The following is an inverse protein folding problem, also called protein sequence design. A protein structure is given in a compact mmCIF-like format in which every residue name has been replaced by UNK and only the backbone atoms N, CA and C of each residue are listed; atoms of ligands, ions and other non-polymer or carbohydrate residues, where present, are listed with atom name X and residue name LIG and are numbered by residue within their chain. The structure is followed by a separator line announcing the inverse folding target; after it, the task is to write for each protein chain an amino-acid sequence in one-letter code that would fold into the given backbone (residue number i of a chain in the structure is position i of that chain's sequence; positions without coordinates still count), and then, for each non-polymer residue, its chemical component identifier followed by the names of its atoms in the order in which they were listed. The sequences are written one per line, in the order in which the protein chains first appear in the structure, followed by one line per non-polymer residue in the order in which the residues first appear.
data_IF_935734758211
#
_entry.id   IF_935734758211
#
_cell.length_a   1.000
_cell.length_b   1.000
_cell.length_c   1.000
_cell.angle_alpha   90.00
_cell.angle_beta   90.00
_cell.angle_gamma   90.00
#
_symmetry.space_group_name_H-M   'P 1'
#
loop_
_entity.id
_entity.type
_entity.pdbx_description
1 polymer ?
#
# COMPACT_ATOMS: atom_id res chain seq x y z
N UNK A 1 -19.80 40.52 25.54
CA UNK A 1 -19.61 40.54 24.36
C UNK A 1 -21.03 41.39 23.53
N UNK A 2 -20.78 42.33 23.23
CA UNK A 2 -22.14 42.87 22.53
C UNK A 2 -22.16 42.33 21.42
N UNK A 3 -23.68 41.79 20.69
CA UNK A 3 -23.27 41.33 19.17
C UNK A 3 -22.89 41.80 18.17
N UNK A 4 -22.26 43.48 18.35
CA UNK A 4 -21.17 44.20 17.07
C UNK A 4 -20.15 42.83 16.94
N UNK A 5 -19.50 43.44 18.68
CA UNK A 5 -18.05 42.45 19.15
C UNK A 5 -17.80 41.28 18.43
N UNK A 6 -18.62 40.38 18.47
CA UNK A 6 -18.88 39.16 18.14
C UNK A 6 -18.98 38.89 16.68
N UNK A 7 -19.91 39.65 15.96
CA UNK A 7 -19.87 39.62 14.45
C UNK A 7 -18.99 40.06 13.84
N UNK A 8 -17.93 41.16 14.15
CA UNK A 8 -16.52 41.68 14.38
C UNK A 8 -15.29 40.47 14.19
N UNK A 9 -15.51 39.80 15.35
CA UNK A 9 -14.50 38.97 16.24
C UNK A 9 -14.39 37.81 15.35
N UNK A 10 -15.87 36.93 14.32
CA UNK A 10 -16.27 35.93 13.66
C UNK A 10 -15.65 36.44 11.84
N UNK A 11 -15.80 38.11 11.51
CA UNK A 11 -15.22 38.11 10.21
C UNK A 11 -13.86 38.04 10.45
N UNK A 12 -13.17 38.71 11.48
CA UNK A 12 -11.34 38.49 11.54
C UNK A 12 -11.09 37.29 11.58
N UNK A 13 -11.34 36.54 12.55
CA UNK A 13 -11.24 35.21 12.61
C UNK A 13 -11.33 34.50 11.35
N UNK A 14 -11.97 34.58 10.75
CA UNK A 14 -12.42 33.86 9.19
C UNK A 14 -11.36 35.21 7.99
N UNK A 15 -11.28 36.38 8.33
CA UNK A 15 -10.12 36.53 7.32
C UNK A 15 -8.74 36.00 7.74
N UNK A 16 -8.18 35.94 8.55
CA UNK A 16 -6.25 35.81 8.90
C UNK A 16 -6.91 34.62 9.00
N UNK A 17 -7.46 33.90 9.80
CA UNK A 17 -7.24 31.92 9.72
C UNK A 17 -7.49 31.26 8.54
N UNK A 18 -8.57 31.72 7.60
CA UNK A 18 -8.87 31.77 6.10
C UNK A 18 -7.63 31.89 5.72
N UNK A 19 -6.86 33.09 5.56
CA UNK A 19 -5.62 33.07 5.09
C UNK A 19 -4.54 32.07 5.35
N UNK A 20 -4.36 31.72 6.34
CA UNK A 20 -3.21 30.45 6.66
C UNK A 20 -3.80 29.49 6.25
N UNK A 21 -4.77 28.71 6.24
CA UNK A 21 -5.67 27.38 6.03
C UNK A 21 -5.81 27.32 4.74
N UNK A 22 -6.29 28.48 4.13
CA UNK A 22 -5.85 28.88 2.27
C UNK A 22 -4.77 28.15 2.18
N UNK A 23 -3.45 28.86 2.65
CA UNK A 23 -1.74 28.41 1.85
C UNK A 23 -2.24 27.14 2.52
N UNK A 24 -2.54 26.11 3.46
CA UNK A 24 -2.31 24.66 4.09
C UNK A 24 -3.13 24.04 2.97
N UNK A 25 -4.43 24.11 2.59
CA UNK A 25 -5.37 23.71 1.35
C UNK A 25 -4.61 23.75 0.07
N UNK A 26 -3.78 25.31 -0.14
CA UNK A 26 -3.13 24.96 -1.92
C UNK A 26 -1.90 24.08 -2.07
N UNK A 27 -0.92 24.15 -0.95
CA UNK A 27 0.24 23.07 -0.75
C UNK A 27 -0.34 21.79 -0.74
N UNK A 28 -1.77 21.41 0.46
CA UNK A 28 -2.32 20.15 0.30
C UNK A 28 -2.93 19.70 -1.01
N UNK A 29 -3.73 20.31 -2.00
CA UNK A 29 -4.29 20.24 -3.34
C UNK A 29 -3.24 20.11 -4.00
N UNK A 30 -2.23 20.84 -4.39
CA UNK A 30 -0.77 20.70 -5.01
C UNK A 30 0.09 19.66 -4.97
N UNK A 31 0.20 19.19 -3.47
CA UNK A 31 0.56 18.00 -3.17
C UNK A 31 -0.25 16.50 -3.75
N UNK A 32 -1.61 16.91 -4.10
CA UNK A 32 -1.88 15.77 -4.52
C UNK A 32 -1.61 15.75 -5.86
N UNK A 33 -1.94 16.22 -6.66
CA UNK A 33 -1.51 16.40 -7.91
C UNK A 33 0.04 16.15 -8.56
N UNK A 34 0.69 15.98 -7.32
CA UNK A 34 2.34 15.05 -7.48
C UNK A 34 1.98 13.76 -7.51
N UNK A 35 0.85 13.14 -5.91
CA UNK A 35 0.97 11.91 -5.74
C UNK A 35 0.03 11.13 -7.11
N UNK A 36 -0.56 11.77 -7.87
CA UNK A 36 -1.55 11.16 -8.60
C UNK A 36 -0.13 10.64 -10.13
N UNK A 37 0.80 11.41 -10.25
CA UNK A 37 1.98 10.74 -11.09
C UNK A 37 2.97 9.86 -10.48
N UNK A 38 3.33 9.81 -8.95
CA UNK A 38 4.49 9.28 -8.25
C UNK A 38 4.25 8.05 -7.20
N UNK A 39 2.42 7.69 -6.92
CA UNK A 39 2.06 6.44 -6.21
C UNK A 39 2.66 7.12 -4.96
N UNK A 40 2.76 7.88 -4.23
CA UNK A 40 2.97 8.53 -2.58
C UNK A 40 4.35 8.28 -2.61
N UNK A 41 5.03 7.74 -1.26
CA UNK A 41 6.05 7.58 -0.69
C UNK A 41 6.96 6.47 -1.59
N UNK A 42 8.03 6.73 -1.50
CA UNK A 42 9.12 5.21 -2.03
C UNK A 42 8.75 4.56 -1.43
N UNK A 43 8.73 3.79 -2.20
CA UNK A 43 8.58 1.96 -1.97
C UNK A 43 8.81 0.98 -3.10
N UNK A 44 9.69 0.06 -2.36
CA UNK A 44 9.77 -1.00 -3.46
C UNK A 44 8.75 -2.01 -4.11
N UNK A 45 7.96 -1.57 -5.37
CA UNK A 45 6.61 -2.06 -5.89
C UNK A 45 6.77 -3.54 -6.18
N UNK A 46 6.04 -4.43 -5.82
CA UNK A 46 5.75 -5.88 -6.28
C UNK A 46 6.53 -6.25 -7.49
N UNK A 47 6.19 -5.58 -8.94
CA UNK A 47 6.47 -5.50 -9.64
C UNK A 47 8.53 -4.97 -10.10
N UNK A 48 8.83 -3.94 -9.61
CA UNK A 48 10.11 -3.80 -9.79
C UNK A 48 10.91 -5.41 -8.77
N UNK A 49 10.09 -5.66 -7.81
CA UNK A 49 11.03 -6.65 -6.75
C UNK A 49 11.42 -7.70 -7.31
N UNK A 50 9.80 -8.38 -8.22
CA UNK A 50 9.63 -9.48 -9.02
C UNK A 50 11.05 -9.28 -10.05
N UNK A 51 10.81 -7.90 -10.97
CA UNK A 51 11.87 -7.81 -12.25
C UNK A 51 13.19 -8.04 -11.92
N UNK A 52 13.58 -7.73 -10.72
CA UNK A 52 14.37 -8.02 -10.27
C UNK A 52 15.28 -9.20 -9.45
N UNK A 53 14.19 -10.04 -9.15
CA UNK A 53 14.23 -11.71 -8.36
C UNK A 53 15.02 -12.23 -9.97
N UNK A 54 16.33 -12.85 -9.36
CA UNK A 54 16.89 -14.10 -10.20
C UNK A 54 15.81 -15.15 -10.67
N UNK A 55 16.32 -15.75 -11.44
CA UNK A 55 15.36 -17.03 -11.82
C UNK A 55 15.11 -17.75 -11.02
N UNK A 56 14.05 -18.48 -10.96
CA UNK A 56 13.87 -19.95 -9.42
C UNK A 56 14.79 -20.89 -10.22
N UNK A 57 15.87 -21.71 -9.68
CA UNK A 57 15.98 -23.05 -9.71
C UNK A 57 15.62 -23.95 -9.10
N UNK A 58 14.45 -24.16 -10.00
CA UNK A 58 13.60 -25.55 -9.55
C UNK A 58 14.43 -27.10 -9.27
N UNK A 59 15.36 -26.80 -10.24
CA UNK A 59 15.70 -28.46 -10.07
C UNK A 59 16.78 -28.60 -8.61
N UNK A 60 17.34 -27.36 -8.25
CA UNK A 60 17.57 -27.65 -6.52
C UNK A 60 16.84 -27.28 -5.51
N UNK A 61 15.72 -27.58 -5.89
CA UNK A 61 14.44 -27.57 -5.14
C UNK A 61 14.43 -29.11 -3.98
N UNK A 62 14.79 -29.85 -3.22
CA UNK A 62 14.72 -31.15 -2.66
C UNK A 62 13.43 -31.48 -1.61
N UNK A 63 12.97 -30.58 -1.03
CA UNK A 63 12.25 -30.28 0.07
C UNK A 63 10.79 -30.03 -0.35
N UNK A 64 9.54 -30.55 -0.15
CA UNK A 64 8.10 -30.46 -0.45
C UNK A 64 7.93 -28.87 0.23
N UNK A 65 6.79 -28.05 -0.35
CA UNK A 65 5.89 -27.20 0.40
C UNK A 65 5.39 -27.59 2.19
N UNK A 66 4.77 -28.63 1.83
CA UNK A 66 4.76 -29.62 3.01
C UNK A 66 5.55 -29.86 3.65
N UNK A 67 7.08 -30.24 3.66
CA UNK A 67 7.87 -31.09 4.24
C UNK A 67 8.46 -29.60 5.19
N UNK A 68 8.54 -28.25 4.27
CA UNK A 68 9.14 -27.33 4.78
C UNK A 68 8.17 -26.67 5.99
N UNK A 69 6.92 -26.88 5.41
CA UNK A 69 5.72 -26.28 6.64
C UNK A 69 6.03 -27.05 7.64
N UNK A 70 6.48 -28.42 8.12
CA UNK A 70 6.09 -29.12 9.00
C UNK A 70 7.72 -28.59 9.94
N UNK A 71 8.87 -28.92 8.97
CA UNK A 71 10.06 -28.36 9.74
C UNK A 71 10.09 -26.75 10.37
N UNK A 72 9.44 -25.98 10.01
CA UNK A 72 9.27 -24.78 10.77
C UNK A 72 7.94 -24.61 11.55
N UNK A 73 7.33 -25.43 11.50
CA UNK A 73 5.69 -25.70 12.55
C UNK A 73 4.97 -24.67 12.38
N UNK A 74 4.63 -24.30 10.92
CA UNK A 74 3.58 -22.99 10.10
C UNK A 74 2.46 -23.91 9.68
N UNK A 75 1.14 -22.91 9.83
CA UNK A 75 0.12 -23.77 9.08
C UNK A 75 -0.06 -23.09 7.65
N UNK A 76 0.35 -21.91 7.68
CA UNK A 76 0.26 -21.00 6.20
C UNK A 76 1.49 -21.73 5.29
N UNK A 77 1.48 -21.99 3.69
CA UNK A 77 1.48 -22.17 2.79
C UNK A 77 3.04 -21.09 2.61
N UNK A 78 3.77 -21.56 2.28
CA UNK A 78 5.48 -20.47 1.64
C UNK A 78 4.56 -19.72 0.71
N UNK A 79 5.94 -18.90 0.12
CA UNK A 79 6.28 -18.55 -0.81
C UNK A 79 7.48 -19.06 -1.68
N UNK A 80 7.36 -19.63 -2.37
CA UNK A 80 8.86 -20.26 -2.87
C UNK A 80 9.45 -19.32 -3.97
N UNK A 81 10.67 -18.84 -3.90
CA UNK A 81 11.50 -17.49 -4.29
C UNK A 81 12.94 -17.88 -4.30
N UNK A 82 14.17 -17.12 -5.12
CA UNK A 82 15.14 -17.33 -4.67
C UNK A 82 15.31 -16.11 -3.53
N UNK A 83 16.68 -16.41 -2.89
CA UNK A 83 17.31 -16.02 -1.25
C UNK A 83 19.02 -16.33 -1.73
N UNK A 84 19.54 -15.44 -1.62
CA UNK A 84 21.27 -15.60 -1.34
C UNK A 84 21.19 -16.57 -3.16
N UNK A 85 21.14 -16.34 -4.08
CA UNK A 85 20.85 -17.31 -5.31
C UNK A 85 20.63 -18.78 -4.82
N UNK A 86 19.91 -18.82 -3.94
CA UNK A 86 19.61 -20.66 -3.49
C UNK A 86 17.87 -20.66 -3.83
N UNK A 87 17.21 -21.62 -3.81
CA UNK A 87 15.75 -21.31 -4.13
C UNK A 87 15.41 -21.78 -2.53
N UNK A 88 14.01 -21.01 -2.18
CA UNK A 88 13.96 -20.71 -0.68
C UNK A 88 11.98 -20.70 -0.50
N UNK A 89 11.96 -21.66 0.72
CA UNK A 89 10.40 -21.09 1.16
C UNK A 89 10.15 -19.81 2.49
N UNK A 90 9.85 -18.69 2.15
CA UNK A 90 8.91 -17.90 2.73
C UNK A 90 8.19 -17.43 3.65
N UNK A 91 8.18 -17.89 4.58
CA UNK A 91 6.77 -17.68 5.76
C UNK A 91 6.74 -16.39 6.44
N UNK A 92 5.47 -15.28 5.66
CA UNK A 92 5.34 -14.34 5.93
C UNK A 92 4.42 -13.91 7.22
N UNK A 93 4.25 -14.89 8.29
CA UNK A 93 3.46 -14.75 8.92
C UNK A 93 4.40 -14.43 10.61
N UNK A 94 4.09 -13.63 10.94
CA UNK A 94 5.63 -12.72 12.00
C UNK A 94 6.19 -14.18 12.87
N UNK A 95 6.85 -14.81 13.31
CA UNK A 95 8.23 -14.01 12.63
C UNK A 95 8.19 -14.68 11.50
N UNK A 96 8.75 -13.80 10.71
CA UNK A 96 9.49 -14.46 9.04
C UNK A 96 10.36 -14.90 9.19
N UNK A 97 10.18 -16.23 8.43
CA UNK A 97 11.45 -17.32 8.49
C UNK A 97 11.32 -17.68 7.30
N UNK A 98 12.52 -17.99 6.29
CA UNK A 98 12.89 -18.41 5.38
C UNK A 98 13.86 -19.76 5.44
N UNK A 99 13.79 -20.82 4.94
CA UNK A 99 14.02 -22.20 5.15
C UNK A 99 14.71 -22.29 3.44
N UNK A 100 16.01 -22.53 3.18
CA UNK A 100 16.24 -23.21 1.93
C UNK A 100 15.75 -24.41 1.39
N UNK A 101 15.39 -24.40 0.12
CA UNK A 101 14.43 -25.49 -0.24
C UNK A 101 15.39 -26.77 -0.51
N UNK A 102 17.11 -26.51 -1.09
CA UNK A 102 17.61 -27.78 -1.31
C UNK A 102 18.38 -28.20 0.07
N UNK A 103 18.17 -27.63 0.71
CA UNK A 103 18.62 -28.86 2.06
C UNK A 103 18.10 -28.54 3.55
N UNK A 104 17.13 -27.49 3.70
CA UNK A 104 16.11 -27.41 4.83
C UNK A 104 17.07 -27.16 6.09
N UNK A 105 17.84 -25.64 5.61
CA UNK A 105 18.18 -25.23 6.37
C UNK A 105 17.88 -23.86 6.87
N UNK A 106 17.56 -23.70 7.93
CA UNK A 106 16.58 -21.54 7.99
C UNK A 106 17.94 -21.09 7.82
N UNK A 107 17.40 -19.80 7.43
CA UNK A 107 18.18 -18.42 6.95
C UNK A 107 18.68 -17.45 8.25
N UNK A 108 20.32 -17.70 8.91
CA UNK A 108 20.18 -16.98 9.85
C UNK A 108 20.92 -16.13 9.58
N UNK A 109 21.06 -14.81 10.37
CA UNK A 109 21.78 -13.33 9.73
C UNK A 109 23.50 -13.54 9.55
N UNK A 110 24.04 -14.76 9.67
CA UNK A 110 25.50 -15.00 9.65
C UNK A 110 25.40 -14.69 8.15
N UNK A 111 24.78 -15.62 7.26
CA UNK A 111 24.74 -16.06 6.58
C UNK A 111 24.12 -14.85 5.35
N UNK A 112 24.18 -13.64 6.15
CA UNK A 112 23.38 -12.34 5.26
C UNK A 112 24.45 -11.32 4.75
N UNK A 113 25.48 -11.04 3.65
CA UNK A 113 25.78 -10.29 3.14
C UNK A 113 25.05 -9.24 2.82
N UNK A 114 24.49 -8.31 3.56
CA UNK A 114 23.73 -6.68 2.96
C UNK A 114 23.82 -6.42 2.01
N UNK A 115 25.34 -6.50 1.48
CA UNK A 115 26.47 -5.51 0.65
C UNK A 115 25.99 -6.73 -0.24
N UNK A 116 26.53 -7.87 -0.26
CA UNK A 116 26.30 -8.60 -1.76
C UNK A 116 24.87 -8.71 -2.28
N UNK A 117 23.35 -8.47 -1.09
CA UNK A 117 22.41 -8.47 -1.40
C UNK A 117 21.83 -7.31 -2.28
N UNK A 118 22.68 -6.15 -1.57
CA UNK A 118 22.58 -4.83 -2.65
C UNK A 118 22.74 -4.57 -3.65
N UNK A 119 24.09 -5.59 -3.81
CA UNK A 119 24.80 -5.36 -5.35
C UNK A 119 24.02 -6.24 -6.12
N UNK A 120 23.52 -7.72 -6.04
CA UNK A 120 22.82 -8.40 -6.78
C UNK A 120 21.85 -7.87 -7.49
N UNK A 121 20.90 -6.88 -6.65
CA UNK A 121 19.76 -6.08 -6.96
C UNK A 121 20.21 -5.11 -7.69
N UNK A 122 21.02 -4.73 -7.24
CA UNK A 122 21.60 -3.23 -8.22
C UNK A 122 22.42 -3.43 -9.47
N UNK A 123 22.46 -4.90 -10.15
CA UNK A 123 23.62 -4.90 -11.23
C UNK A 123 25.31 -4.87 -10.73
N UNK A 124 25.36 -4.06 -9.74
CA UNK A 124 26.70 -3.58 -9.89
C UNK A 124 27.56 -4.41 -8.84
N UNK A 125 29.17 -3.83 -8.65
CA UNK A 125 29.97 -4.54 -7.82
C UNK A 125 29.86 -4.24 -6.40
N UNK A 126 29.66 -5.46 -4.96
CA UNK A 126 30.06 -4.99 -3.71
C UNK A 126 30.68 -3.66 -3.72
N UNK A 127 31.89 -3.33 -4.13
CA UNK A 127 32.87 -2.25 -4.05
C UNK A 127 32.57 -0.81 -4.42
N UNK A 128 31.19 -1.02 -5.49
CA UNK A 128 30.59 0.50 -5.83
C UNK A 128 29.88 1.04 -4.40
N UNK A 129 29.01 -0.05 -3.64
CA UNK A 129 28.24 0.63 -2.84
C UNK A 129 29.11 0.68 -1.44
N UNK A 130 28.92 2.04 -1.18
CA UNK A 130 29.15 2.63 0.08
C UNK A 130 27.97 2.82 1.19
N UNK A 131 28.96 2.22 2.10
CA UNK A 131 27.79 1.76 3.36
C UNK A 131 27.56 3.28 4.46
N UNK A 132 26.10 3.59 4.05
CA UNK A 132 25.97 4.60 5.22
C UNK A 132 25.70 3.98 6.59
N UNK A 133 25.42 2.95 6.84
CA UNK A 133 24.72 2.50 7.85
C UNK A 133 23.97 1.44 8.55
N UNK A 134 24.17 1.30 9.68
CA UNK A 134 22.60 0.21 10.40
C UNK A 134 21.70 1.22 10.58
N UNK A 135 20.53 1.38 10.50
CA UNK A 135 18.61 1.96 10.34
C UNK A 135 18.19 1.00 11.37
N UNK A 136 18.66 1.46 12.32
CA UNK A 136 17.97 0.82 13.89
C UNK A 136 16.35 1.36 14.87
N UNK A 137 16.10 2.55 14.09
CA UNK A 137 15.14 3.42 14.26
C UNK A 137 14.47 4.00 12.97
N UNK A 138 12.86 3.87 12.41
CA UNK A 138 12.33 4.69 11.41
C UNK A 138 13.06 5.74 10.79
N UNK A 139 13.50 6.03 9.79
CA UNK A 139 13.63 7.16 9.17
C UNK A 139 12.39 8.07 8.51
N UNK A 140 13.13 8.71 7.75
CA UNK A 140 11.98 9.78 6.57
C UNK A 140 11.51 8.28 5.44
N UNK A 141 12.02 7.42 5.02
CA UNK A 141 11.50 6.66 4.29
C UNK A 141 11.42 5.24 4.37
N UNK A 142 11.57 4.96 5.80
CA UNK A 142 11.20 3.78 6.48
C UNK A 142 10.32 3.53 7.48
N UNK A 143 9.16 4.84 7.46
CA UNK A 143 8.12 4.97 8.09
C UNK A 143 7.23 3.57 8.07
N UNK A 144 6.81 3.23 7.33
CA UNK A 144 6.07 1.76 7.03
C UNK A 144 7.16 0.62 7.11
N UNK A 145 8.52 0.24 7.92
CA UNK A 145 9.27 -0.58 7.13
C UNK A 145 9.60 -0.87 8.95
N UNK A 146 8.77 -0.55 10.02
CA UNK A 146 9.26 -0.50 11.35
C UNK A 146 9.50 -2.38 11.98
N UNK A 147 8.41 -3.08 10.84
CA UNK A 147 8.49 -4.42 11.19
C UNK A 147 9.82 -5.17 10.37
N UNK A 148 10.15 -4.13 10.00
CA UNK A 148 11.71 -5.09 8.59
C UNK A 148 12.94 -4.49 9.72
N UNK A 149 13.20 -3.58 10.54
CA UNK A 149 14.28 -3.05 11.42
C UNK A 149 14.98 -4.03 12.15
N UNK A 150 16.05 -4.36 12.33
CA UNK A 150 16.92 -2.79 11.72
C UNK A 150 16.99 -3.04 10.33
N UNK A 151 17.96 -2.31 9.63
CA UNK A 151 17.91 -1.95 7.92
C UNK A 151 19.36 -1.67 7.87
N UNK A 152 20.39 -2.59 6.60
CA UNK A 152 21.21 -1.68 6.40
C UNK A 152 20.98 -0.30 5.34
N UNK A 153 21.74 0.40 5.50
CA UNK A 153 21.53 1.17 4.06
C UNK A 153 23.19 1.64 3.43
N UNK A 154 22.51 1.04 1.72
CA UNK A 154 23.92 1.48 1.00
C UNK A 154 23.74 2.72 0.12
N UNK A 155 24.66 3.31 -0.62
CA UNK A 155 24.67 4.39 -1.60
C UNK A 155 25.56 3.69 -3.09
N UNK A 156 24.61 3.70 -3.72
CA UNK A 156 25.42 3.70 -5.23
C UNK A 156 25.84 5.31 -5.91
N UNK A 157 26.86 5.22 -6.48
CA UNK A 157 27.69 6.28 -7.31
C UNK A 157 27.44 6.79 -8.60
N UNK A 158 25.53 6.53 -8.70
CA UNK A 158 25.61 6.53 -10.21
C UNK A 158 25.06 7.56 -10.36
N UNK A 159 24.80 8.64 -10.42
CA UNK A 159 24.66 9.99 -10.27
C UNK A 159 23.15 10.26 -10.02
N UNK A 160 22.23 9.46 -9.88
CA UNK A 160 21.21 9.67 -9.91
C UNK A 160 20.80 9.21 -8.20
N UNK A 161 21.81 9.29 -7.22
CA UNK A 161 21.89 9.12 -6.12
C UNK A 161 20.82 8.31 -5.25
N UNK A 162 20.95 7.01 -5.59
CA UNK A 162 20.28 5.97 -5.32
C UNK A 162 20.64 5.56 -4.47
N UNK A 163 20.04 4.97 -3.51
CA UNK A 163 20.02 4.64 -1.61
C UNK A 163 18.83 3.60 -1.58
N UNK A 164 19.72 2.47 -1.14
CA UNK A 164 18.97 0.77 -0.73
C UNK A 164 19.18 0.49 0.19
N UNK A 165 17.90 0.01 0.65
CA UNK A 165 18.10 -0.62 2.28
C UNK A 165 17.75 -2.04 2.40
N UNK A 166 18.49 -3.31 2.77
CA UNK A 166 18.34 -4.60 2.87
C UNK A 166 17.86 -4.80 4.40
N UNK A 167 17.02 -5.52 4.12
CA UNK A 167 16.74 -6.34 5.75
C UNK A 167 17.79 -7.40 6.22
N UNK A 168 18.86 -7.33 7.18
CA UNK A 168 19.79 -8.02 7.38
C UNK A 168 18.95 -9.34 8.41
N UNK A 169 18.34 -9.30 8.48
CA UNK A 169 17.45 -10.70 9.24
C UNK A 169 16.13 -11.49 8.26
N UNK A 170 16.12 -10.84 7.16
CA UNK A 170 15.41 -11.78 6.03
C UNK A 170 16.26 -12.26 4.63
N UNK A 171 17.18 -11.03 4.33
CA UNK A 171 18.11 -11.66 3.25
C UNK A 171 17.26 -10.74 2.12
N UNK A 172 17.23 -9.43 2.38
CA UNK A 172 16.06 -8.86 0.74
C UNK A 172 16.32 -7.51 0.88
N UNK A 173 15.98 -7.03 -0.57
CA UNK A 173 16.01 -5.73 -0.32
C UNK A 173 14.35 -5.21 0.06
N UNK A 174 14.06 -4.54 0.99
CA UNK A 174 13.26 -3.59 1.45
C UNK A 174 12.21 -2.10 0.61
N UNK A 175 13.58 -1.63 0.35
CA UNK A 175 13.42 -0.34 -0.29
C UNK A 175 14.14 0.41 -1.17
N UNK A 176 14.18 0.70 -2.10
CA UNK A 176 15.13 0.80 -3.28
C UNK A 176 14.49 2.77 -3.44
N UNK A 177 15.38 3.77 -3.74
CA UNK A 177 15.11 5.07 -3.96
C UNK A 177 16.21 5.99 -4.59
N UNK A 178 15.84 6.76 -5.17
CA UNK A 178 16.27 8.06 -5.99
C UNK A 178 16.63 9.48 -5.32
N UNK A 179 17.28 10.23 -5.84
CA UNK A 179 17.17 11.31 -5.33
C UNK A 179 15.54 12.41 -5.93
N UNK A 180 15.53 11.80 -7.49
CA UNK A 180 14.49 12.15 -7.76
C UNK A 180 12.64 11.70 -7.35
N UNK A 181 12.46 10.72 -6.91
CA UNK A 181 11.91 9.84 -6.12
C UNK A 181 11.52 10.48 -4.67
N UNK A 182 12.54 11.08 -4.07
CA UNK A 182 12.53 12.11 -2.50
C UNK A 182 12.24 12.98 -2.72
N UNK A 183 12.73 13.44 -3.80
CA UNK A 183 11.85 15.02 -3.89
C UNK A 183 10.84 14.84 -4.29
N UNK A 184 10.29 13.78 -5.19
CA UNK A 184 8.51 14.08 -5.91
C UNK A 184 8.03 13.58 -4.77
N UNK A 185 8.29 12.59 -3.57
CA UNK A 185 7.71 12.75 -1.97
C UNK A 185 7.73 13.68 -1.23
N UNK A 186 8.66 14.40 -1.43
CA UNK A 186 8.77 15.86 -0.33
C UNK A 186 7.76 17.12 -1.27
N UNK A 187 7.53 16.90 -2.36
CA UNK A 187 6.54 17.60 -3.06
C UNK A 187 4.92 17.18 -2.89
N UNK A 188 4.64 16.07 -3.06
CA UNK A 188 3.81 15.21 -3.02
C UNK A 188 3.50 14.28 -1.62
N UNK A 189 4.00 13.36 -1.05
CA UNK A 189 3.42 12.44 -0.43
C UNK A 189 3.21 13.21 1.51
N UNK A 190 4.73 13.63 1.40
CA UNK A 190 5.27 14.27 2.61
C UNK A 190 4.17 15.40 3.08
N UNK A 191 4.08 16.74 2.28
CA UNK A 191 2.91 17.42 2.71
C UNK A 191 1.58 16.97 2.52
N UNK A 192 1.03 16.03 1.77
CA UNK A 192 -0.10 15.83 1.41
C UNK A 192 -0.55 14.43 2.78
N UNK A 193 -0.26 13.99 3.37
CA UNK A 193 -0.37 13.09 4.18
C UNK A 193 0.18 13.15 5.56
N UNK A 194 1.18 14.42 5.46
CA UNK A 194 1.71 14.93 6.61
C UNK A 194 2.89 13.79 7.27
N UNK A 195 3.36 13.18 6.83
CA UNK A 195 4.33 11.94 6.67
C UNK A 195 5.90 12.44 7.30
N UNK A 196 6.00 13.57 7.96
CA UNK A 196 6.99 14.19 8.92
C UNK A 196 7.66 12.93 9.63
N UNK A 197 8.66 12.44 9.55
CA UNK A 197 9.34 11.93 10.39
C UNK A 197 8.96 11.93 12.09
N UNK A 198 9.29 13.03 12.66
CA UNK A 198 8.74 13.37 14.18
C UNK A 198 7.34 13.13 14.55
N UNK A 199 6.46 13.85 13.12
CA UNK A 199 5.12 13.58 13.56
C UNK A 199 4.91 11.96 13.00
N UNK A 200 5.03 11.32 12.37
CA UNK A 200 4.54 10.30 11.75
C UNK A 200 5.48 9.01 12.52
N UNK A 201 6.10 9.38 13.29
CA UNK A 201 6.80 8.32 13.97
C UNK A 201 6.07 7.89 15.13
N UNK A 202 4.91 8.83 16.00
CA UNK A 202 4.03 8.39 16.18
C UNK A 202 2.63 8.71 16.36
N UNK A 203 2.10 7.28 15.92
CA UNK A 203 0.93 7.01 15.39
C UNK A 203 -0.75 8.13 15.91
N UNK A 204 -0.52 8.20 17.18
CA UNK A 204 -1.45 8.83 18.13
C UNK A 204 -1.27 10.06 17.63
N UNK A 205 -0.05 10.57 17.87
CA UNK A 205 0.32 12.48 17.62
C UNK A 205 0.08 12.56 16.40
N UNK A 206 0.37 11.90 15.05
CA UNK A 206 0.14 11.88 13.92
C UNK A 206 -1.66 11.98 13.32
N UNK A 207 -1.70 10.99 13.83
CA UNK A 207 -3.76 10.77 13.94
C UNK A 207 -4.65 12.10 14.07
N UNK A 208 -3.99 12.31 15.76
CA UNK A 208 -4.60 13.53 16.63
C UNK A 208 -4.38 15.00 15.75
N UNK A 209 -3.15 15.47 15.30
CA UNK A 209 -2.88 16.44 14.31
C UNK A 209 -3.62 16.66 12.91
N UNK A 210 -3.74 15.27 12.46
CA UNK A 210 -4.57 15.52 11.32
C UNK A 210 -6.33 15.61 11.28
N UNK A 211 -6.99 14.76 12.20
CA UNK A 211 -8.18 15.05 12.99
C UNK A 211 -8.52 16.57 13.16
N UNK A 212 -7.26 17.24 14.33
CA UNK A 212 -7.66 18.41 14.53
C UNK A 212 -7.75 19.28 13.36
N UNK A 213 -6.35 18.93 12.50
CA UNK A 213 -6.45 20.22 11.15
C UNK A 213 -7.55 19.93 10.60
N UNK A 214 -8.38 19.16 10.17
CA UNK A 214 -9.68 18.68 9.18
C UNK A 214 -10.65 19.23 9.61
N UNK A 215 -10.94 19.37 11.56
CA UNK A 215 -12.33 19.22 12.23
C UNK A 215 -12.07 21.08 12.52
N UNK A 216 -10.84 21.45 12.39
CA UNK A 216 -10.63 23.16 12.47
C UNK A 216 -10.82 23.88 10.87
N UNK A 217 -10.26 23.06 9.83
CA UNK A 217 -10.98 23.33 8.58
C UNK A 217 -12.54 23.06 8.03
N UNK A 218 -13.13 21.76 8.65
CA UNK A 218 -14.38 21.77 8.63
C UNK A 218 -15.13 22.97 9.06
N UNK A 219 -15.15 23.34 10.19
CA UNK A 219 -15.53 24.95 10.96
C UNK A 219 -15.21 26.09 10.50
N UNK A 220 -14.08 26.24 9.58
CA UNK A 220 -13.89 27.69 9.22
C UNK A 220 -14.23 27.74 7.65
N UNK A 221 -14.62 26.56 6.88
CA UNK A 221 -15.19 26.51 5.50
C UNK A 221 -16.66 26.29 5.61
N UNK A 222 -17.40 25.91 6.77
CA UNK A 222 -18.29 26.01 7.32
C UNK A 222 -19.15 27.93 7.76
N UNK A 223 -18.34 28.36 8.55
CA UNK A 223 -18.29 29.47 8.94
C UNK A 223 -18.02 30.60 7.48
N UNK A 224 -17.02 30.51 6.33
CA UNK A 224 -17.28 30.88 5.19
C UNK A 224 -18.58 30.80 4.21
N UNK A 225 -19.08 30.00 4.44
CA UNK A 225 -20.53 29.34 4.07
C UNK A 225 -21.64 29.96 4.76
N UNK A 226 -21.77 30.59 5.86
CA UNK A 226 -22.75 31.13 6.83
C UNK A 226 -22.59 32.78 6.60
N UNK A 227 -21.05 32.87 6.38
CA UNK A 227 -20.38 34.27 6.14
C UNK A 227 -21.13 35.06 5.05
N UNK A 228 -20.99 33.95 4.12
CA UNK A 228 -21.14 34.67 2.45
C UNK A 228 -23.24 34.31 2.42
N UNK A 229 -23.75 33.73 3.13
CA UNK A 229 -24.89 33.24 2.81
C UNK A 229 -25.89 34.43 3.60
N UNK A 230 -25.14 35.09 4.98
CA UNK A 230 -25.99 36.32 5.03
C UNK A 230 -25.36 37.55 5.18
N UNK A 231 -24.46 37.60 4.06
CA UNK A 231 -23.66 38.81 3.44
C UNK A 231 -24.15 38.99 1.90
N UNK A 232 -25.08 37.94 1.54
CA UNK A 232 -25.50 37.93 0.42
C UNK A 232 -26.71 39.01 0.55
N UNK A 233 -26.94 40.17 -0.39
CA UNK A 233 -27.93 40.95 -0.16
C UNK A 233 -29.09 40.17 -1.12
N UNK A 234 -29.91 39.35 -0.54
CA UNK A 234 -31.08 38.83 -0.93
C UNK A 234 -31.93 39.26 -1.60
N UNK A 235 -32.43 41.01 -1.61
CA UNK A 235 -33.36 41.65 -1.90
C UNK A 235 -32.97 41.74 -3.44
N UNK A 236 -31.55 41.66 -4.08
CA UNK A 236 -31.32 42.13 -5.65
C UNK A 236 -30.88 40.38 -6.30
N UNK A 237 -31.15 39.61 -5.46
CA UNK A 237 -31.35 38.09 -6.33
C UNK A 237 -32.64 37.97 -7.10
N UNK A 238 -32.39 37.48 -8.65
CA UNK A 238 -30.89 36.58 -8.83
C UNK A 238 -29.81 37.33 -9.34
N UNK A 239 -29.95 39.03 -9.38
CA UNK A 239 -29.10 39.25 -10.16
C UNK A 239 -28.08 39.13 -9.50
N UNK A 240 -27.10 38.45 -9.50
CA UNK A 240 -26.11 37.89 -8.84
C UNK A 240 -24.75 39.07 -8.63
N UNK A 241 -24.49 39.46 -9.79
CA UNK A 241 -23.55 40.76 -9.93
C UNK A 241 -23.83 41.67 -8.77
N UNK A 242 -25.11 42.07 -8.78
CA UNK A 242 -25.52 43.07 -7.48
C UNK A 242 -26.09 42.79 -5.96
N UNK A 243 -26.25 41.12 -6.01
CA UNK A 243 -26.42 40.62 -4.54
C UNK A 243 -25.41 40.42 -3.93
N UNK A 244 -23.97 40.41 -4.71
CA UNK A 244 -22.66 40.60 -4.11
C UNK A 244 -22.11 41.51 -3.71
N UNK A 245 -21.84 42.39 -2.41
CA UNK A 245 -21.50 43.52 -1.87
C UNK A 245 -20.40 43.84 -2.02
N UNK A 246 -19.34 42.61 -2.60
CA UNK A 246 -17.61 43.06 -3.14
C UNK A 246 -17.37 42.95 -4.17
N UNK A 247 -16.06 44.49 -4.58
CA UNK A 247 -15.21 44.21 -5.43
C UNK A 247 -14.22 44.04 -5.74
N UNK A 248 -13.69 43.76 -6.42
CA UNK A 248 -12.17 43.13 -6.94
C UNK A 248 -12.08 41.72 -6.25
N UNK A 249 -11.18 41.34 -5.74
CA UNK A 249 -10.16 40.35 -5.32
C UNK A 249 -11.62 39.69 -4.74
N UNK A 250 -12.41 40.55 -3.34
CA UNK A 250 -13.00 40.33 -2.50
C UNK A 250 -14.12 39.67 -3.35
N UNK A 251 -15.14 39.99 -4.90
CA UNK A 251 -15.59 39.87 -5.17
C UNK A 251 -15.31 37.95 -6.17
N UNK A 252 -14.48 37.79 -6.68
CA UNK A 252 -13.48 36.42 -6.88
C UNK A 252 -13.75 35.59 -5.72
N UNK A 253 -13.01 36.04 -4.98
CA UNK A 253 -13.23 34.83 -3.48
C UNK A 253 -14.53 34.70 -3.06
N UNK A 254 -15.43 35.77 -2.75
CA UNK A 254 -16.68 35.47 -2.41
C UNK A 254 -17.39 34.07 -3.92
N UNK A 255 -16.97 34.57 -4.61
CA UNK A 255 -17.72 33.80 -6.12
C UNK A 255 -17.10 32.37 -5.74
N UNK A 256 -15.84 32.78 -5.80
CA UNK A 256 -15.08 30.95 -5.91
C UNK A 256 -15.51 30.34 -4.43
N UNK A 257 -15.60 30.79 -3.65
CA UNK A 257 -16.31 30.49 -1.81
C UNK A 257 -17.31 29.74 -2.15
N UNK A 258 -18.65 30.53 -2.87
CA UNK A 258 -19.79 29.81 -3.89
C UNK A 258 -19.83 28.51 -3.81
N UNK A 259 -19.00 28.37 -4.88
CA UNK A 259 -19.12 26.72 -5.71
C UNK A 259 -18.09 25.99 -5.13
N UNK A 260 -16.71 26.54 -4.78
CA UNK A 260 -15.51 25.59 -4.31
C UNK A 260 -16.26 25.41 -2.69
N UNK A 261 -16.10 26.20 -2.03
CA UNK A 261 -16.51 26.01 -0.23
C UNK A 261 -17.42 24.98 -0.80
N UNK A 262 -18.72 24.82 -0.98
CA UNK A 262 -19.65 23.14 -0.77
C UNK A 262 -18.56 21.92 -0.97
N UNK A 263 -17.78 22.12 -2.27
CA UNK A 263 -16.66 20.67 -2.35
C UNK A 263 -15.99 20.48 -1.21
N UNK A 264 -15.13 21.25 -0.86
CA UNK A 264 -14.06 21.40 0.19
C UNK A 264 -14.52 21.19 1.05
N UNK A 265 -15.64 21.63 1.46
CA UNK A 265 -16.37 21.35 3.01
C UNK A 265 -16.94 19.87 2.55
N UNK A 266 -17.55 19.19 1.79
CA UNK A 266 -18.25 17.99 1.76
C UNK A 266 -16.84 17.06 1.43
N UNK A 267 -15.96 17.27 0.81
CA UNK A 267 -14.45 16.24 0.74
C UNK A 267 -13.55 16.25 2.42
N UNK A 268 -13.11 17.69 2.92
CA UNK A 268 -12.77 17.57 4.22
C UNK A 268 -12.96 16.92 4.94
N UNK A 269 -14.95 17.37 5.08
CA UNK A 269 -15.63 16.32 6.19
C UNK A 269 -15.65 14.50 5.60
N UNK A 270 -15.81 14.06 4.94
CA UNK A 270 -15.61 13.11 3.94
C UNK A 270 -14.11 12.66 4.77
N UNK A 271 -13.26 13.49 4.59
CA UNK A 271 -11.60 12.96 5.01
C UNK A 271 -11.63 12.58 6.37
N UNK A 272 -12.19 13.79 7.01
CA UNK A 272 -12.01 13.38 8.82
C UNK A 272 -12.95 12.34 9.27
N UNK A 273 -14.02 11.80 8.56
CA UNK A 273 -15.02 11.00 8.81
C UNK A 273 -14.50 9.93 8.67
N UNK A 274 -13.78 9.75 7.47
CA UNK A 274 -12.81 8.21 7.02
C UNK A 274 -11.41 7.95 7.77
N UNK A 275 -11.11 9.23 9.12
CA UNK A 275 -10.33 8.91 9.93
C UNK A 275 -10.91 8.17 11.40
N UNK A 276 -12.17 8.01 11.45
CA UNK A 276 -12.61 7.24 12.00
C UNK A 276 -13.08 8.01 13.95
N UNK A 277 -13.00 9.65 13.90
CA UNK A 277 -12.71 10.08 14.58
C UNK A 277 -13.25 9.65 16.19
N UNK A 278 -13.44 9.66 17.12
CA UNK A 278 -13.66 9.09 18.23
C UNK A 278 -14.38 7.55 17.88
N UNK A 279 -14.15 7.03 17.12
CA UNK A 279 -14.65 5.49 16.86
C UNK A 279 -16.64 5.43 17.14
N UNK A 280 -16.66 6.07 15.91
CA UNK A 280 -18.06 6.88 15.96
C UNK A 280 -18.75 5.69 15.12
N UNK A 281 -18.06 4.72 14.08
CA UNK A 281 -18.87 3.86 14.01
C UNK A 281 -17.89 2.41 14.45
N UNK A 282 -18.84 1.06 14.45
CA UNK A 282 -18.48 0.29 15.06
C UNK A 282 -19.02 -1.01 14.40
N UNK A 283 -19.22 -0.37 13.19
CA UNK A 283 -19.65 -2.10 12.08
C UNK A 283 -18.29 -2.18 11.78
N UNK A 284 -18.17 -3.84 12.48
CA UNK A 284 -17.27 -4.85 11.60
C UNK A 284 -18.02 -5.57 10.55
N UNK A 285 -17.53 -4.98 9.38
CA UNK A 285 -17.76 -5.59 8.23
C UNK A 285 -17.66 -7.12 7.99
N UNK A 286 -18.77 -8.07 7.40
CA UNK A 286 -18.55 -9.53 7.42
C UNK A 286 -16.75 -9.75 7.10
N UNK A 287 -15.98 -9.61 8.18
CA UNK A 287 -14.58 -9.56 7.68
C UNK A 287 -14.52 -11.41 7.87
N UNK A 288 -14.26 -11.99 6.50
CA UNK A 288 -14.37 -12.82 5.43
C UNK A 288 -12.89 -13.25 6.20
N UNK A 289 -12.64 -14.03 7.06
CA UNK A 289 -10.68 -14.65 7.69
C UNK A 289 -10.17 -14.98 6.14
N UNK A 290 -9.59 -14.73 5.41
CA UNK A 290 -9.08 -14.85 3.90
C UNK A 290 -8.79 -15.71 4.34
N UNK A 291 -7.50 -15.97 6.04
CA UNK A 291 -7.03 -17.52 5.87
C UNK A 291 -7.96 -18.20 6.89
N UNK A 292 -9.46 -18.19 6.62
CA UNK A 292 -10.03 -19.47 6.75
C UNK A 292 -10.97 -19.51 4.94
N UNK A 293 -10.97 -18.59 4.57
CA UNK A 293 -11.54 -19.09 3.21
C UNK A 293 -9.99 -19.58 2.19
N UNK A 294 -8.69 -19.62 2.32
CA UNK A 294 -7.71 -20.47 1.97
C UNK A 294 -7.64 -21.35 2.59
N UNK A 295 -8.05 -21.72 3.95
CA UNK A 295 -8.20 -22.76 4.86
C UNK A 295 -9.29 -24.27 4.60
N UNK A 296 -9.98 -23.75 3.00
CA UNK A 296 -11.06 -24.45 3.54
C UNK A 296 -10.22 -25.64 2.51
N UNK A 297 -10.59 -26.98 3.14
CA UNK A 297 -10.18 -28.30 3.50
C UNK A 297 -9.31 -29.09 2.16
N UNK A 298 -8.93 -28.11 0.80
CA UNK A 298 -8.11 -28.77 0.34
C UNK A 298 -6.50 -29.43 1.08
N UNK A 299 -6.80 -30.77 0.76
CA UNK A 299 -5.91 -31.99 1.60
C UNK A 299 -5.00 -30.98 1.96
N UNK A 300 -3.58 -31.64 3.04
CA UNK A 300 -2.47 -31.55 3.00
C UNK A 300 -1.74 -32.15 2.00
N UNK A 301 -2.11 -33.02 1.54
CA UNK A 301 -1.75 -33.93 0.77
C UNK A 301 -1.61 -33.23 -0.95
N UNK A 302 -2.02 -32.23 -1.32
CA UNK A 302 -1.66 -31.76 -2.55
C UNK A 302 -0.36 -30.70 -3.31
N UNK A 303 0.68 -30.95 -1.84
CA UNK A 303 2.06 -30.19 -2.07
C UNK A 303 3.02 -31.33 -1.56
N UNK A 304 2.32 -32.53 -1.44
CA UNK A 304 3.14 -32.98 -0.51
C UNK A 304 4.59 -34.04 -0.99
N UNK A 305 4.58 -34.35 -2.40
CA UNK A 305 5.58 -34.30 -3.27
C UNK A 305 6.18 -33.41 -3.66
N UNK A 306 7.81 -33.56 -4.06
CA UNK A 306 8.93 -32.55 -4.56
C UNK A 306 8.51 -32.50 -5.82
N UNK A 307 7.68 -33.61 -6.69
CA UNK A 307 7.53 -33.51 -7.92
C UNK A 307 6.46 -32.69 -8.56
N UNK A 308 5.59 -32.52 -7.69
CA UNK A 308 4.77 -30.98 -8.51
C UNK A 308 5.19 -30.12 -8.41
N UNK A 309 6.70 -29.88 -7.49
CA UNK A 309 7.22 -28.78 -7.87
C UNK A 309 8.25 -28.47 -9.31
N UNK A 310 8.66 -29.77 -9.41
CA UNK A 310 9.67 -30.25 -11.07
C UNK A 310 8.85 -29.81 -11.92
N UNK A 311 7.66 -30.03 -12.06
CA UNK A 311 6.93 -30.33 -13.15
C UNK A 311 6.52 -28.78 -13.79
N UNK A 312 7.22 -28.17 -12.33
CA UNK A 312 7.15 -26.69 -12.81
C UNK A 312 8.08 -26.11 -14.06
N UNK A 313 9.24 -27.09 -14.13
CA UNK A 313 10.36 -27.02 -14.88
C UNK A 313 9.89 -26.55 -16.18
N UNK A 314 8.95 -27.33 -16.78
CA UNK A 314 8.27 -27.43 -18.00
C UNK A 314 7.79 -25.42 -18.54
N UNK A 315 7.70 -24.82 -17.58
CA UNK A 315 7.68 -23.18 -18.11
C UNK A 315 8.60 -22.49 -18.26
N UNK A 316 9.92 -23.12 -18.26
CA UNK A 316 10.94 -22.68 -18.48
C UNK A 316 11.61 -21.62 -18.78
N UNK A 317 12.50 -20.53 -18.11
CA UNK A 317 13.73 -19.90 -18.28
C UNK A 317 13.35 -18.89 -17.50
N UNK A 318 12.35 -18.34 -16.95
CA UNK A 318 11.85 -16.77 -16.59
C UNK A 318 10.95 -17.04 -14.94
N UNK A 319 10.74 -18.14 -14.83
CA UNK A 319 10.07 -18.45 -13.34
C UNK A 319 10.90 -17.40 -12.13
N UNK A 320 10.35 -16.75 -11.32
CA UNK A 320 10.69 -15.61 -10.75
C UNK A 320 10.47 -16.16 -8.82
N UNK A 321 8.74 -16.64 -8.72
CA UNK A 321 8.29 -16.79 -7.78
C UNK A 321 7.27 -18.02 -8.00
N UNK A 322 6.94 -18.87 -6.96
CA UNK A 322 6.12 -19.79 -6.77
C UNK A 322 4.73 -19.54 -5.79
N UNK A 323 3.91 -19.26 -5.73
CA UNK A 323 3.02 -18.93 -4.32
C UNK A 323 2.09 -20.27 -4.61
N UNK A 324 1.53 -20.81 -3.43
CA UNK A 324 0.89 -22.23 -3.41
C UNK A 324 -0.61 -21.49 -2.72
N UNK A 325 -1.93 -22.18 -3.54
CA UNK A 325 -3.44 -21.47 -2.54
C UNK A 325 -3.80 -22.95 -2.63
N UNK A 326 -4.68 -22.90 -2.43
CA UNK A 326 -5.79 -23.96 -1.65
C UNK A 326 -7.02 -23.72 -1.81
N UNK A 327 -7.92 -24.03 -2.90
CA UNK A 327 -8.95 -24.01 -2.71
C UNK A 327 -9.94 -25.26 -3.08
N UNK A 328 -11.47 -25.22 -2.17
CA UNK A 328 -12.91 -26.37 -2.70
C UNK A 328 -11.79 -27.76 -3.01
N UNK A 329 -10.76 -28.59 -2.06
CA UNK A 329 -9.93 -29.18 -2.38
C UNK A 329 -9.04 -29.84 -2.98
N UNK A 330 -8.74 -28.44 -3.66
CA UNK A 330 -7.73 -28.33 -4.31
C UNK A 330 -6.77 -27.37 -4.22
N UNK A 331 -4.97 -27.36 -5.09
CA UNK A 331 -4.78 -27.21 -5.37
C UNK A 331 -4.06 -26.76 -6.42
N UNK A 332 -3.51 -24.86 -6.06
CA UNK A 332 -3.15 -24.37 -7.71
C UNK A 332 -1.82 -23.47 -7.00
N UNK A 333 -1.30 -23.36 -7.68
CA UNK A 333 0.12 -22.43 -8.15
C UNK A 333 -0.38 -20.99 -8.39
N UNK A 334 0.05 -19.90 -7.88
CA UNK A 334 0.55 -18.89 -8.77
C UNK A 334 1.76 -18.07 -9.00
N UNK A 335 2.08 -18.82 -10.63
CA UNK A 335 3.13 -18.56 -11.06
C UNK A 335 3.56 -17.20 -11.20
N UNK A 336 4.97 -16.60 -10.98
CA UNK A 336 5.39 -15.36 -11.42
C UNK A 336 6.54 -15.09 -12.10
N UNK A 337 6.00 -15.10 -13.48
CA UNK A 337 6.83 -15.34 -14.84
C UNK A 337 7.37 -13.87 -15.19
N UNK A 338 9.17 -13.58 -15.52
CA UNK A 338 9.37 -13.03 -15.83
C UNK A 338 9.34 -12.88 -17.94
N UNK A 339 9.03 -11.48 -18.06
CA UNK A 339 8.47 -11.47 -19.58
C UNK A 339 10.19 -11.34 -20.52
N UNK A 340 10.03 -11.80 -21.43
CA UNK A 340 11.56 -11.91 -22.89
C UNK A 340 11.94 -10.25 -23.41
N UNK A 341 10.88 -9.53 -23.25
CA UNK A 341 11.48 -8.62 -24.40
C UNK A 341 10.64 -6.71 -23.89
N UNK A 342 10.28 -6.00 -22.63
CA UNK A 342 10.47 -4.90 -22.49
C UNK A 342 10.75 -5.10 -21.15
N UNK A 343 11.41 -3.84 -20.44
CA UNK A 343 11.82 -3.90 -18.79
C UNK A 343 10.47 -3.96 -17.98
N UNK A 344 10.59 -5.23 -17.40
CA UNK A 344 9.88 -5.55 -16.14
C UNK A 344 8.71 -6.21 -16.17
N UNK A 345 8.02 -6.59 -17.23
CA UNK A 345 6.96 -7.14 -17.72
C UNK A 345 6.56 -8.27 -17.30
N UNK A 346 5.55 -8.27 -15.83
CA UNK A 346 5.78 -9.78 -15.14
C UNK A 346 4.54 -10.30 -15.28
N UNK A 347 3.95 -11.23 -15.94
CA UNK A 347 3.10 -12.22 -16.11
C UNK A 347 2.82 -12.95 -14.83
N UNK A 348 0.95 -13.21 -14.58
CA UNK A 348 1.24 -13.89 -13.35
C UNK A 348 -0.14 -15.12 -13.97
N UNK A 349 0.65 -16.08 -13.60
CA UNK A 349 -0.78 -17.26 -14.17
C UNK A 349 -0.93 -18.32 -12.89
N UNK A 350 -1.94 -18.51 -12.94
CA UNK A 350 -2.69 -19.22 -12.17
C UNK A 350 -3.12 -20.73 -12.43
N UNK A 351 -2.43 -21.91 -12.09
CA UNK A 351 -2.17 -23.32 -12.17
C UNK A 351 -2.93 -23.55 -11.48
N UNK A 352 -3.64 -25.04 -12.30
CA UNK A 352 -4.19 -26.42 -11.21
C UNK A 352 -2.99 -27.49 -10.56
N UNK A 353 -2.63 -27.63 -9.96
CA UNK A 353 -1.58 -28.55 -9.53
C UNK A 353 -1.47 -30.12 -10.03
N UNK A 354 -2.81 -30.85 -10.13
CA UNK A 354 -3.21 -32.11 -10.43
C UNK A 354 -2.72 -32.00 -11.87
N UNK A 355 -3.57 -31.45 -12.74
CA UNK A 355 -3.58 -30.95 -14.31
C UNK A 355 -2.82 -30.03 -14.84
N UNK A 356 -1.90 -29.23 -14.13
CA UNK A 356 -1.27 -28.17 -14.52
C UNK A 356 -2.25 -27.03 -15.60
N UNK A 357 -3.02 -26.95 -15.83
CA UNK A 357 -4.21 -26.42 -16.89
C UNK A 357 -4.29 -25.20 -16.00
N UNK A 358 -3.98 -23.80 -17.16
CA UNK A 358 -4.55 -22.99 -16.13
C UNK A 358 -5.94 -22.45 -15.72
N UNK A 359 -5.94 -21.99 -14.57
CA UNK A 359 -6.84 -21.54 -13.59
C UNK A 359 -8.27 -20.53 -14.58
N UNK A 360 -9.51 -21.54 -14.75
CA UNK A 360 -10.39 -20.63 -15.20
C UNK A 360 -11.31 -19.72 -14.01
N UNK A 361 -12.25 -19.16 -14.30
CA UNK A 361 -13.22 -18.72 -12.74
C UNK A 361 -13.70 -19.58 -12.04
N UNK A 362 -13.48 -19.62 -11.15
CA UNK A 362 -14.55 -20.68 -9.97
C UNK A 362 -15.90 -20.73 -10.05
N UNK A 363 -16.43 -21.43 -10.27
CA UNK A 363 -18.32 -21.23 -10.01
C UNK A 363 -18.46 -20.74 -8.80
N UNK A 364 -19.92 -19.80 -8.86
CA UNK A 364 -20.58 -19.68 -7.65
C UNK A 364 -20.44 -20.62 -6.89
N UNK A 365 -21.16 -21.80 -7.21
CA UNK A 365 -21.26 -22.85 -6.06
C UNK A 365 -20.08 -23.39 -5.73
N UNK A 366 -19.02 -23.38 -6.53
CA UNK A 366 -17.82 -23.81 -5.37
C UNK A 366 -17.53 -22.76 -4.61
N UNK A 367 -17.41 -21.57 -4.95
CA UNK A 367 -17.76 -20.14 -3.49
C UNK A 367 -18.18 -20.43 -2.89
N UNK A 368 -19.55 -20.57 -2.29
CA UNK A 368 -20.69 -20.83 -1.79
C UNK A 368 -19.99 -21.66 -0.72
N UNK A 369 -19.87 -23.17 -1.50
CA UNK A 369 -19.69 -24.29 -0.74
C UNK A 369 -18.77 -23.96 -0.15
N UNK A 370 -17.67 -23.11 0.17
CA UNK A 370 -16.21 -23.05 0.89
C UNK A 370 -16.74 -21.47 2.43
N UNK A 371 -17.87 -20.94 1.75
CA UNK A 371 -18.66 -20.21 2.96
C UNK A 371 -18.60 -20.99 4.14
N UNK A 372 -18.43 -20.18 5.34
CA UNK A 372 -19.14 -20.47 6.76
C UNK A 372 -20.68 -20.65 6.82
N UNK A 373 -21.19 -21.57 7.00
CA UNK A 373 -22.40 -21.73 7.02
C UNK A 373 -23.48 -20.54 7.53
N UNK A 374 -23.01 -19.86 8.54
CA UNK A 374 -23.54 -18.95 8.72
C UNK A 374 -23.14 -17.22 8.19
N UNK A 375 -22.81 -17.16 7.11
CA UNK A 375 -22.32 -16.69 5.64
C UNK A 375 -23.26 -16.84 5.17
N UNK A 376 -23.16 -18.35 4.21
CA UNK A 376 -24.09 -18.69 3.22
C UNK A 376 -25.46 -18.13 3.69
N UNK A 377 -26.44 -18.82 4.77
CA UNK A 377 -27.34 -18.63 5.32
C UNK A 377 -27.89 -17.00 5.07
N UNK A 378 -26.90 -16.32 5.37
CA UNK A 378 -27.24 -14.85 5.05
C UNK A 378 -27.46 -13.82 3.95
N UNK A 379 -26.83 -14.89 2.96
CA UNK A 379 -26.31 -14.46 1.81
C UNK A 379 -27.53 -14.18 0.80
N UNK A 380 -28.21 -13.02 0.44
CA UNK A 380 -29.36 -12.63 -0.41
C UNK A 380 -29.14 -12.63 -2.04
N UNK A 381 -27.61 -12.11 -2.59
CA UNK A 381 -27.56 -12.93 -3.69
C UNK A 381 -26.34 -12.89 -4.05
N UNK A 382 -26.10 -13.68 -5.50
CA UNK A 382 -24.23 -13.48 -6.08
C UNK A 382 -24.09 -13.62 -6.78
N UNK A 383 -22.80 -12.36 -7.03
CA UNK A 383 -22.55 -11.93 -8.46
C UNK A 383 -21.17 -11.79 -8.80
N UNK A 384 -21.16 -12.45 -9.96
CA UNK A 384 -19.41 -11.96 -10.45
C UNK A 384 -19.45 -10.93 -11.37
N UNK A 385 -18.65 -10.05 -10.22
CA UNK A 385 -18.24 -8.99 -10.96
C UNK A 385 -17.36 -8.72 -12.15
N UNK A 386 -17.87 -8.80 -13.34
CA UNK A 386 -17.12 -8.36 -14.91
C UNK A 386 -16.36 -7.30 -14.66
N UNK A 387 -17.14 -6.26 -14.02
CA UNK A 387 -17.06 -4.71 -14.01
C UNK A 387 -16.62 -3.92 -12.65
N UNK A 388 -16.18 -2.72 -12.76
CA UNK A 388 -15.61 -2.33 -11.49
C UNK A 388 -17.41 -1.30 -10.76
N UNK A 389 -17.45 -1.74 -9.50
CA UNK A 389 -18.39 -1.17 -8.84
C UNK A 389 -18.43 -0.38 -7.68
N UNK A 390 -19.25 -0.03 -6.59
CA UNK A 390 -18.88 0.56 -5.57
C UNK A 390 -17.76 0.23 -4.81
N UNK A 391 -17.61 -1.09 -4.80
CA UNK A 391 -17.11 -1.77 -3.60
C UNK A 391 -15.88 -2.41 -4.07
N UNK A 392 -15.61 -2.59 -5.38
CA UNK A 392 -14.23 -3.11 -6.28
C UNK A 392 -14.10 -2.33 -7.31
N UNK A 393 -12.82 -1.84 -7.33
CA UNK A 393 -12.30 -1.06 -8.58
C UNK A 393 -10.85 -1.42 -8.34
N UNK A 394 -10.82 -1.22 -9.40
CA UNK A 394 -9.54 -1.31 -9.86
C UNK A 394 -8.15 -0.94 -9.17
N UNK A 395 -7.34 -1.15 -8.15
CA UNK A 395 -6.10 -0.14 -7.64
C UNK A 395 -5.13 -0.94 -8.43
N UNK A 396 -4.16 -0.39 -9.34
CA UNK A 396 -3.27 -0.64 -9.87
C UNK A 396 -3.81 -1.73 -11.25
N UNK A 397 -3.75 -0.73 -12.43
CA UNK A 397 -3.52 -1.04 -13.53
C UNK A 397 -2.28 -0.30 -13.84
#
# INVERSE_FOLDING_TARGET
MSVRHWQRFLILSHRYLGIALCLLLCLWFASGFVIIYTGGMPQLSEAERLARLPVLNLGAVELSPQAARAAVRRTEFPTLTTRLGRPAYVFTRNPVQVLFADNGELLTSDMISSRQIAADFLGAPPDALDRVGLIERVDQWTLELSSELPLQKYRLGDGQGSEIYVSPSRGRVVLYTTSRDRLLAWLGAIPHWLYFLPLRADRALWSTTVVTLASVGVVFVALGLVLMFTQLRWRHWPKLARAIPYRGLMKWHYMLGVGFGWCVLTWVFSGLLSMEPYSWNRASGIGIDVATYYRSRAGMSAFESVATVADLAVIEGSLKEVKFHAFAGKGFYELSIGGDGSAGAISREFREVASMEPLGLFTDAQILAQLEPAVAANMGATEILTEYDSYYYGRNS
#
